data_IF_643458514573
#
_entry.id   IF_643458514573
#
_cell.length_a   1.000
_cell.length_b   1.000
_cell.length_c   1.000
_cell.angle_alpha   90.00
_cell.angle_beta   90.00
_cell.angle_gamma   90.00
#
_symmetry.space_group_name_H-M   'P 1'
#
loop_
_entity.id
_entity.type
_entity.pdbx_description
1 polymer ?
#
# COMPACT_ATOMS: atom_id res chain seq x y z
N UNK A 1 -7.84 66.39 -13.59
CA UNK A 1 -8.29 66.28 -14.94
C UNK A 1 -9.26 64.83 -15.71
N UNK A 2 -10.13 64.78 -15.46
CA UNK A 2 -11.32 64.68 -16.45
C UNK A 2 -11.24 63.13 -16.84
N UNK A 3 -12.44 62.50 -16.57
CA UNK A 3 -13.86 62.16 -16.99
C UNK A 3 -14.01 61.76 -18.16
N UNK A 4 -14.62 61.08 -18.49
CA UNK A 4 -15.77 60.65 -19.17
C UNK A 4 -16.28 59.09 -19.08
N UNK A 5 -17.21 59.00 -18.85
CA UNK A 5 -18.43 57.78 -18.65
C UNK A 5 -19.17 57.57 -20.27
N UNK A 6 -19.50 56.83 -20.03
CA UNK A 6 -20.95 56.33 -21.00
C UNK A 6 -20.67 54.35 -21.00
N UNK A 7 -21.67 53.78 -20.52
CA UNK A 7 -22.96 53.73 -20.70
C UNK A 7 -23.44 53.02 -21.87
N UNK A 8 -24.44 51.30 -21.86
CA UNK A 8 -25.08 51.13 -22.39
C UNK A 8 -24.88 49.54 -22.46
N UNK A 9 -25.45 48.83 -21.57
CA UNK A 9 -27.14 48.06 -21.90
C UNK A 9 -27.43 47.39 -22.91
N UNK A 10 -27.59 45.99 -23.01
CA UNK A 10 -28.37 45.30 -23.22
C UNK A 10 -28.34 44.27 -22.42
N UNK A 11 -29.82 43.54 -21.96
CA UNK A 11 -30.13 42.34 -21.49
C UNK A 11 -30.76 41.45 -22.94
N UNK A 12 -30.50 40.24 -22.13
CA UNK A 12 -30.82 39.20 -23.09
C UNK A 12 -31.54 37.89 -22.03
N UNK A 13 -32.86 37.93 -21.93
CA UNK A 13 -33.38 37.04 -20.97
C UNK A 13 -33.07 35.74 -21.76
N UNK A 14 -33.12 34.33 -21.47
CA UNK A 14 -33.55 33.03 -21.77
C UNK A 14 -33.58 32.36 -20.70
N UNK A 15 -35.09 31.98 -21.26
CA UNK A 15 -36.22 31.37 -20.66
C UNK A 15 -35.90 29.62 -19.78
N UNK A 16 -36.39 29.63 -18.68
CA UNK A 16 -36.80 28.12 -18.07
C UNK A 16 -37.55 27.40 -18.55
N UNK A 17 -37.40 26.18 -19.15
CA UNK A 17 -38.77 25.42 -19.09
C UNK A 17 -38.47 24.12 -18.36
N UNK A 18 -39.60 24.20 -17.52
CA UNK A 18 -40.02 23.19 -16.65
C UNK A 18 -40.61 22.28 -17.13
N UNK A 19 -40.20 20.69 -17.16
CA UNK A 19 -41.64 19.94 -17.73
C UNK A 19 -41.73 18.95 -17.05
N UNK A 20 -42.57 19.36 -15.86
CA UNK A 20 -43.13 18.14 -15.40
C UNK A 20 -44.00 17.38 -16.16
N UNK A 21 -43.34 15.99 -15.53
CA UNK A 21 -44.47 14.59 -15.66
C UNK A 21 -45.29 13.79 -14.68
N UNK A 22 -46.22 14.19 -14.82
CA UNK A 22 -47.45 13.59 -13.69
C UNK A 22 -47.22 12.27 -13.43
N UNK A 23 -47.84 11.66 -11.88
CA UNK A 23 -48.20 10.90 -11.53
C UNK A 23 -49.19 10.15 -12.50
N UNK A 24 -48.67 8.94 -12.46
CA UNK A 24 -50.57 8.05 -12.24
C UNK A 24 -50.02 6.66 -11.60
N UNK A 25 -51.18 6.54 -10.43
CA UNK A 25 -51.21 5.54 -9.53
C UNK A 25 -51.96 4.29 -10.30
N UNK A 26 -52.24 3.44 -9.60
CA UNK A 26 -52.66 2.27 -9.11
C UNK A 26 -52.87 0.73 -9.82
N UNK A 27 -52.77 0.04 -9.20
CA UNK A 27 -53.44 -0.35 -7.63
C UNK A 27 -53.53 -2.12 -7.62
N UNK A 28 -53.42 -2.82 -6.54
CA UNK A 28 -53.53 -3.48 -5.73
C UNK A 28 -54.41 -4.60 -6.58
N UNK A 29 -54.14 -6.27 -6.55
CA UNK A 29 -55.60 -7.08 -6.60
C UNK A 29 -54.69 -8.30 -5.66
N UNK A 30 -54.66 -8.21 -4.31
CA UNK A 30 -54.57 -9.72 -4.05
C UNK A 30 -55.92 -10.68 -4.49
N UNK A 31 -55.97 -11.80 -4.28
CA UNK A 31 -57.34 -12.76 -3.72
C UNK A 31 -56.57 -14.18 -4.32
N UNK A 32 -56.57 -15.11 -3.53
CA UNK A 32 -57.34 -16.25 -2.68
C UNK A 32 -58.15 -17.28 -3.72
N UNK A 33 -57.78 -18.35 -3.05
CA UNK A 33 -58.44 -19.48 -2.30
C UNK A 33 -59.03 -20.27 -3.73
N UNK A 34 -58.99 -21.62 -3.55
CA UNK A 34 -58.83 -22.62 -2.87
C UNK A 34 -60.02 -23.61 -3.20
N UNK A 35 -60.12 -25.08 -3.31
CA UNK A 35 -61.65 -25.59 -2.89
C UNK A 35 -62.30 -26.11 -4.50
N UNK A 36 -61.92 -27.10 -4.53
CA UNK A 36 -62.31 -28.67 -4.01
C UNK A 36 -63.33 -29.43 -5.36
N UNK A 37 -63.17 -30.75 -5.02
CA UNK A 37 -64.11 -31.86 -4.89
C UNK A 37 -65.33 -32.00 -6.20
N UNK A 38 -65.05 -33.11 -6.47
CA UNK A 38 -65.66 -34.81 -6.61
C UNK A 38 -66.50 -34.81 -8.68
N UNK A 39 -66.10 -36.18 -8.30
CA UNK A 39 -66.39 -37.46 -8.48
C UNK A 39 -67.36 -37.74 -9.52
N UNK A 40 -67.59 -38.87 -9.67
CA UNK A 40 -67.71 -39.78 -10.84
C UNK A 40 -68.17 -40.00 -12.25
N UNK A 41 -68.02 -41.08 -13.24
CA UNK A 41 -68.35 -42.19 -12.34
C UNK A 41 -67.66 -43.30 -13.89
N UNK A 42 -67.69 -44.38 -13.54
CA UNK A 42 -68.03 -45.83 -14.11
C UNK A 42 -68.07 -46.39 -15.44
N UNK A 43 -67.37 -47.31 -15.71
CA UNK A 43 -67.44 -48.35 -16.47
C UNK A 43 -67.49 -48.91 -18.09
N UNK A 44 -66.26 -49.53 -18.02
CA UNK A 44 -66.70 -50.88 -18.48
C UNK A 44 -65.68 -51.42 -19.58
N UNK A 45 -65.31 -52.46 -19.02
CA UNK A 45 -64.78 -53.87 -20.27
C UNK A 45 -63.62 -53.92 -21.13
N UNK A 46 -62.41 -54.64 -21.20
CA UNK A 46 -62.02 -54.88 -21.90
C UNK A 46 -60.41 -55.55 -22.07
N UNK A 47 -60.90 -56.34 -21.59
CA UNK A 47 -59.50 -57.94 -22.00
C UNK A 47 -58.19 -57.68 -22.16
N UNK A 48 -57.38 -58.13 -21.33
CA UNK A 48 -56.38 -58.62 -21.41
C UNK A 48 -55.03 -58.62 -23.10
N UNK A 49 -53.84 -58.11 -22.74
CA UNK A 49 -52.92 -59.11 -23.29
C UNK A 49 -51.31 -58.51 -22.33
N UNK A 50 -50.99 -59.65 -21.73
CA UNK A 50 -50.07 -59.37 -20.61
C UNK A 50 -48.75 -59.44 -21.61
N UNK A 51 -48.11 -58.26 -21.57
CA UNK A 51 -46.88 -57.90 -21.96
C UNK A 51 -46.43 -57.38 -20.85
N UNK A 52 -45.47 -57.73 -20.31
CA UNK A 52 -44.46 -57.43 -18.99
C UNK A 52 -43.30 -56.50 -19.86
N UNK A 53 -43.80 -55.51 -20.14
CA UNK A 53 -42.41 -54.19 -20.23
C UNK A 53 -41.94 -53.94 -18.77
N UNK A 54 -41.03 -54.73 -18.77
CA UNK A 54 -40.22 -54.22 -17.96
C UNK A 54 -39.77 -52.80 -17.97
N UNK A 55 -40.10 -51.79 -17.28
CA UNK A 55 -39.54 -50.52 -17.05
C UNK A 55 -38.43 -51.04 -16.09
N UNK A 56 -37.20 -50.42 -17.06
CA UNK A 56 -35.88 -50.62 -17.29
C UNK A 56 -36.13 -48.91 -16.55
N UNK A 57 -36.23 -48.19 -15.39
CA UNK A 57 -36.23 -46.87 -15.09
C UNK A 57 -34.75 -46.70 -14.58
N UNK A 58 -34.26 -45.92 -15.61
CA UNK A 58 -32.52 -45.56 -15.43
C UNK A 58 -32.68 -44.46 -14.09
N UNK A 59 -33.83 -44.46 -13.08
CA UNK A 59 -33.70 -43.20 -11.57
C UNK A 59 -32.62 -43.81 -10.90
N UNK A 60 -32.84 -44.66 -10.47
CA UNK A 60 -31.57 -44.94 -9.34
C UNK A 60 -29.99 -45.07 -9.31
N UNK A 61 -29.82 -45.69 -11.19
CA UNK A 61 -28.26 -45.99 -11.79
C UNK A 61 -27.95 -44.16 -12.00
N UNK A 62 -29.00 -43.44 -12.34
CA UNK A 62 -28.67 -42.07 -12.44
C UNK A 62 -28.66 -41.27 -11.03
N UNK A 63 -29.44 -41.26 -10.28
CA UNK A 63 -29.44 -41.31 -8.69
C UNK A 63 -27.96 -41.03 -8.46
N UNK A 64 -27.76 -42.48 -8.09
CA UNK A 64 -26.27 -42.91 -7.67
C UNK A 64 -25.12 -42.29 -8.60
N UNK A 65 -25.03 -42.42 -9.75
CA UNK A 65 -24.26 -41.12 -10.46
C UNK A 65 -24.29 -39.83 -9.74
N UNK A 66 -25.50 -39.05 -10.24
CA UNK A 66 -25.46 -37.42 -9.29
C UNK A 66 -25.02 -37.51 -8.05
N UNK A 67 -25.49 -38.47 -7.25
CA UNK A 67 -24.90 -38.66 -5.80
C UNK A 67 -23.03 -38.80 -5.49
N UNK A 68 -22.79 -39.76 -6.66
CA UNK A 68 -21.82 -39.69 -6.82
C UNK A 68 -20.85 -38.73 -7.26
N UNK A 69 -21.11 -38.18 -7.97
CA UNK A 69 -20.49 -36.63 -8.61
C UNK A 69 -20.58 -36.10 -7.73
N UNK A 70 -21.59 -35.48 -7.12
CA UNK A 70 -21.85 -34.19 -5.85
C UNK A 70 -20.96 -34.86 -4.91
N UNK A 71 -20.86 -35.59 -4.48
CA UNK A 71 -19.76 -36.46 -2.85
C UNK A 71 -18.42 -36.43 -3.83
N UNK A 72 -18.13 -36.31 -4.84
CA UNK A 72 -16.61 -36.64 -5.44
C UNK A 72 -16.46 -34.66 -5.48
N UNK A 73 -17.12 -34.04 -6.02
CA UNK A 73 -17.02 -32.16 -6.01
C UNK A 73 -16.78 -32.02 -4.95
N UNK A 74 -17.56 -32.48 -3.84
CA UNK A 74 -17.85 -31.78 -2.36
C UNK A 74 -16.36 -32.46 -1.87
N UNK A 75 -15.67 -33.33 -2.21
CA UNK A 75 -14.74 -33.80 -2.19
C UNK A 75 -13.29 -33.25 -2.35
N UNK A 76 -13.37 -32.90 -3.34
CA UNK A 76 -12.29 -32.05 -4.12
C UNK A 76 -12.51 -30.61 -4.01
N UNK A 77 -13.45 -30.02 -3.78
CA UNK A 77 -13.77 -28.90 -3.09
C UNK A 77 -13.06 -28.48 -1.59
N UNK A 78 -13.83 -29.60 -0.51
CA UNK A 78 -12.85 -29.80 0.49
C UNK A 78 -11.24 -30.02 0.80
N UNK A 79 -10.93 -31.06 -0.32
CA UNK A 79 -9.44 -30.75 -0.39
C UNK A 79 -8.58 -29.75 -1.01
N UNK A 80 -8.89 -28.95 -2.01
CA UNK A 80 -8.50 -27.55 -2.20
C UNK A 80 -8.96 -26.55 -1.24
N UNK A 81 -9.73 -26.76 -1.03
CA UNK A 81 -9.93 -25.61 0.65
C UNK A 81 -8.48 -26.15 1.75
N UNK A 82 -8.79 -27.09 2.24
CA UNK A 82 -7.57 -27.38 3.25
C UNK A 82 -6.58 -27.28 2.61
N UNK A 83 -5.85 -27.64 1.05
CA UNK A 83 -4.62 -27.31 0.92
C UNK A 83 -4.41 -25.37 0.51
N UNK A 84 -5.57 -25.04 0.22
CA UNK A 84 -4.93 -23.11 0.47
C UNK A 84 -4.80 -22.62 1.77
N UNK A 85 -5.49 -23.49 2.79
CA UNK A 85 -5.78 -23.48 4.17
C UNK A 85 -4.10 -23.41 4.52
N UNK A 86 -3.62 -24.61 4.34
CA UNK A 86 -2.43 -24.81 4.58
C UNK A 86 -1.20 -24.04 3.93
N UNK A 87 -1.42 -23.78 2.64
CA UNK A 87 -0.40 -22.47 2.06
C UNK A 87 -0.62 -21.37 2.55
N UNK A 88 -1.57 -20.41 3.55
CA UNK A 88 -1.69 -19.88 4.56
C UNK A 88 -1.04 -19.90 5.55
N UNK A 89 -1.33 -20.47 6.27
CA UNK A 89 -0.42 -21.25 7.35
C UNK A 89 0.85 -21.57 7.19
N UNK A 90 1.80 -21.86 5.91
CA UNK A 90 3.21 -22.08 5.59
C UNK A 90 3.75 -20.43 4.93
N UNK A 91 2.70 -19.13 4.30
CA UNK A 91 3.50 -17.95 4.00
C UNK A 91 3.87 -17.20 5.09
N UNK A 92 2.98 -17.62 6.44
CA UNK A 92 3.25 -16.69 7.48
C UNK A 92 4.71 -15.99 7.97
N UNK A 93 5.85 -16.99 7.58
CA UNK A 93 7.18 -16.81 8.40
C UNK A 93 7.79 -16.00 6.88
N UNK A 94 7.53 -16.10 5.98
CA UNK A 94 7.47 -15.36 4.39
C UNK A 94 7.10 -13.64 4.70
N UNK A 95 5.39 -13.92 4.49
CA UNK A 95 4.94 -12.51 4.60
C UNK A 95 5.13 -11.59 6.32
N UNK A 96 5.68 -12.40 7.54
CA UNK A 96 6.14 -11.55 8.52
C UNK A 96 7.32 -10.68 8.07
N UNK A 97 8.48 -11.43 7.17
CA UNK A 97 9.69 -10.84 6.91
C UNK A 97 9.79 -9.98 5.95
N UNK A 98 8.66 -9.82 4.93
CA UNK A 98 8.18 -9.17 3.73
C UNK A 98 7.58 -7.80 4.25
N UNK A 99 6.44 -7.64 5.04
CA UNK A 99 5.96 -6.79 5.67
C UNK A 99 6.90 -5.77 6.04
N UNK A 100 8.05 -6.91 6.96
CA UNK A 100 9.17 -5.67 7.77
C UNK A 100 9.96 -5.12 6.67
N UNK A 101 10.89 -6.02 6.11
CA UNK A 101 11.52 -5.91 4.68
C UNK A 101 10.51 -4.68 3.90
N UNK A 102 9.45 -4.22 3.34
CA UNK A 102 8.82 -2.80 2.86
C UNK A 102 8.68 -1.82 3.77
N UNK A 103 8.16 -1.98 4.90
CA UNK A 103 8.12 -1.20 6.29
C UNK A 103 9.91 -0.30 6.22
N UNK A 104 11.30 -1.03 6.24
CA UNK A 104 12.13 -0.46 6.38
C UNK A 104 12.66 -0.25 4.83
N UNK A 105 12.52 -0.62 3.77
CA UNK A 105 12.64 -0.11 2.52
C UNK A 105 11.97 1.27 2.71
N UNK A 106 10.77 1.45 2.94
CA UNK A 106 9.77 3.09 3.15
C UNK A 106 10.69 3.68 3.64
N UNK A 107 10.96 3.39 4.86
CA UNK A 107 11.85 4.23 6.05
C UNK A 107 12.91 5.32 4.98
N UNK A 108 14.03 4.56 3.95
CA UNK A 108 15.15 4.81 3.20
C UNK A 108 14.35 5.69 1.43
N UNK A 109 13.41 4.72 1.48
CA UNK A 109 13.15 5.22 0.10
C UNK A 109 12.64 6.65 0.05
N UNK A 110 11.69 6.88 1.02
CA UNK A 110 10.96 7.98 1.42
C UNK A 110 11.92 9.23 1.37
N UNK A 111 13.26 8.83 2.41
CA UNK A 111 14.37 9.74 2.65
C UNK A 111 15.17 9.95 1.46
N UNK A 112 15.33 9.00 0.57
CA UNK A 112 16.10 9.42 -0.23
C UNK A 112 15.03 10.14 -1.16
N UNK A 113 13.85 10.07 -1.39
CA UNK A 113 12.62 10.62 -2.01
C UNK A 113 13.03 12.50 -1.40
N UNK A 114 13.01 12.62 0.09
CA UNK A 114 13.53 14.22 0.53
C UNK A 114 14.67 14.54 0.38
N UNK A 115 15.51 13.94 0.25
CA UNK A 115 17.37 14.28 -0.22
C UNK A 115 17.01 15.09 -1.24
N UNK A 116 16.33 14.08 -2.64
CA UNK A 116 16.40 14.46 -3.49
C UNK A 116 15.50 16.06 -3.75
N UNK A 117 14.66 15.83 -3.11
CA UNK A 117 13.08 17.29 -3.04
C UNK A 117 14.45 18.55 -2.42
N UNK A 118 15.47 18.10 -1.30
CA UNK A 118 16.11 19.32 -0.89
C UNK A 118 17.31 19.60 -2.08
N UNK A 119 17.88 19.09 -2.84
CA UNK A 119 18.54 19.02 -3.57
C UNK A 119 18.16 20.07 -4.94
N UNK A 120 16.80 19.60 -5.40
CA UNK A 120 15.99 20.05 -6.34
C UNK A 120 15.69 21.62 -6.01
N UNK A 121 14.64 21.54 -4.89
CA UNK A 121 14.20 22.93 -3.99
C UNK A 121 15.23 23.96 -3.58
N UNK A 122 16.70 23.60 -3.27
CA UNK A 122 17.51 24.48 -3.10
C UNK A 122 17.44 24.65 -1.30
N UNK A 123 16.96 23.70 -0.48
CA UNK A 123 16.58 24.42 0.60
C UNK A 123 17.65 24.48 1.24
N UNK A 124 18.02 25.79 1.95
CA UNK A 124 19.41 25.58 2.77
C UNK A 124 19.39 25.10 4.45
N UNK A 125 17.97 25.50 4.69
CA UNK A 125 17.58 24.93 6.25
C UNK A 125 18.18 23.99 6.55
N UNK A 126 17.92 23.15 5.27
CA UNK A 126 18.21 21.46 5.34
C UNK A 126 19.80 21.11 5.61
N UNK A 127 20.42 21.73 5.70
CA UNK A 127 21.74 21.73 5.13
C UNK A 127 22.65 20.82 6.12
N UNK A 128 22.43 20.98 7.27
CA UNK A 128 22.77 20.19 8.52
C UNK A 128 22.53 19.50 8.32
N UNK A 129 21.62 18.87 7.92
CA UNK A 129 20.41 17.41 8.20
C UNK A 129 21.35 16.54 6.97
N UNK A 130 21.37 16.89 6.03
CA UNK A 130 22.04 16.32 4.94
C UNK A 130 22.45 14.86 4.92
N UNK A 131 23.57 14.78 5.53
CA UNK A 131 23.94 13.99 6.36
C UNK A 131 23.40 12.84 6.94
N UNK A 132 22.44 12.94 7.42
CA UNK A 132 21.69 11.82 8.22
C UNK A 132 20.65 11.02 7.21
N UNK A 133 19.73 12.50 6.83
CA UNK A 133 19.16 12.25 5.18
C UNK A 133 20.17 10.91 4.49
N UNK A 134 21.02 10.89 4.24
CA UNK A 134 22.33 10.32 3.06
C UNK A 134 22.51 8.99 3.89
N UNK A 135 22.60 8.94 4.90
CA UNK A 135 22.81 7.62 5.92
C UNK A 135 21.55 6.89 5.61
N UNK A 136 20.19 7.76 6.13
CA UNK A 136 18.77 6.58 6.22
C UNK A 136 18.93 6.37 4.44
N UNK A 137 18.77 7.05 3.53
CA UNK A 137 18.42 6.61 2.09
C UNK A 137 19.53 5.40 1.90
N UNK A 138 20.58 5.29 2.05
CA UNK A 138 21.63 4.28 2.24
C UNK A 138 21.01 2.67 2.96
N UNK A 139 20.35 2.82 3.67
CA UNK A 139 19.49 1.71 4.39
C UNK A 139 18.52 0.84 3.62
N UNK A 140 18.07 1.11 2.22
CA UNK A 140 17.39 0.42 0.84
C UNK A 140 17.99 -0.31 0.64
N UNK A 141 18.93 -1.14 0.64
CA UNK A 141 19.88 -1.39 -0.04
C UNK A 141 19.60 -3.57 0.81
N UNK A 142 19.07 -3.23 1.71
CA UNK A 142 19.15 -4.40 2.62
C UNK A 142 18.02 -5.14 2.55
N UNK A 143 17.00 -4.39 2.90
CA UNK A 143 15.15 -4.64 2.77
C UNK A 143 15.53 -5.12 1.09
N UNK A 144 15.15 -4.25 0.24
CA UNK A 144 15.26 -4.37 -1.31
C UNK A 144 15.82 -5.68 -1.82
N UNK A 145 17.10 -6.40 -0.95
CA UNK A 145 17.36 -7.58 -1.26
C UNK A 145 16.67 -8.44 -0.99
N UNK A 146 16.50 -8.54 0.22
CA UNK A 146 14.82 -9.03 1.44
C UNK A 146 13.73 -9.61 0.16
N UNK A 147 13.48 -8.39 0.05
CA UNK A 147 11.87 -8.28 -1.25
C UNK A 147 12.34 -9.05 -1.98
N UNK A 148 13.45 -8.56 -3.30
CA UNK A 148 13.57 -9.54 -4.37
C UNK A 148 13.54 -10.82 -4.40
N UNK A 149 14.79 -11.36 -3.21
CA UNK A 149 15.18 -12.75 -2.80
C UNK A 149 13.24 -13.58 -2.55
N UNK A 150 12.63 -12.58 -1.84
CA UNK A 150 11.13 -13.16 -1.96
C UNK A 150 10.62 -13.37 -2.36
N UNK A 151 10.42 -12.45 -3.53
CA UNK A 151 9.65 -12.59 -5.04
C UNK A 151 10.15 -13.66 -5.88
N UNK A 152 11.29 -13.70 -5.90
CA UNK A 152 11.69 -14.35 -6.71
C UNK A 152 11.84 -15.64 -6.50
N UNK A 153 11.69 -16.73 -4.89
CA UNK A 153 11.16 -17.77 -4.45
C UNK A 153 10.36 -17.90 -4.35
N UNK A 154 8.95 -17.09 -4.71
CA UNK A 154 8.03 -17.25 -5.26
C UNK A 154 7.31 -18.09 -6.75
N UNK A 155 8.27 -17.78 -7.87
CA UNK A 155 8.68 -18.07 -9.16
C UNK A 155 9.11 -19.54 -8.58
N UNK A 156 9.58 -19.92 -7.43
CA UNK A 156 9.96 -21.37 -7.92
C UNK A 156 9.22 -21.64 -6.66
N UNK A 157 7.66 -21.72 -6.62
CA UNK A 157 6.69 -21.55 -5.60
C UNK A 157 7.01 -22.62 -4.13
N UNK A 158 8.51 -21.86 -3.75
CA UNK A 158 8.34 -21.99 -2.29
C UNK A 158 7.72 -21.51 -1.10
N UNK A 159 7.35 -20.34 -1.61
CA UNK A 159 6.03 -19.59 -1.08
C UNK A 159 5.10 -19.98 -1.97
N UNK A 160 3.49 -19.38 -1.47
CA UNK A 160 2.14 -19.01 -2.42
C UNK A 160 1.91 -17.76 -1.95
N UNK A 161 2.69 -16.66 -1.67
CA UNK A 161 2.46 -15.16 -1.19
C UNK A 161 1.62 -14.40 -2.46
N UNK A 162 2.46 -14.91 -3.83
CA UNK A 162 1.75 -14.33 -4.81
C UNK A 162 0.72 -15.00 -5.55
N UNK A 163 -0.32 -14.52 -5.71
CA UNK A 163 -1.25 -15.70 -6.25
C UNK A 163 -1.41 -15.95 -7.73
N UNK A 164 -1.17 -14.52 -8.49
CA UNK A 164 -0.28 -14.44 -9.83
C UNK A 164 0.67 -15.72 -10.11
N UNK A 165 1.23 -15.64 -9.35
CA UNK A 165 2.44 -17.11 -9.66
C UNK A 165 1.63 -18.39 -9.62
N UNK A 166 1.36 -18.39 -9.56
CA UNK A 166 0.20 -20.21 -9.48
C UNK A 166 0.56 -20.98 -11.17
N UNK A 167 0.98 -21.90 -11.00
CA UNK A 167 1.04 -22.88 -12.39
C UNK A 167 -0.46 -23.03 -13.35
N UNK A 168 -0.60 -22.51 -13.94
CA UNK A 168 -1.81 -22.81 -15.30
C UNK A 168 -2.71 -21.96 -14.59
N UNK A 169 -2.76 -20.75 -14.37
CA UNK A 169 -3.49 -19.25 -13.79
C UNK A 169 -3.66 -18.81 -14.95
N UNK A 170 -3.00 -18.50 -16.22
CA UNK A 170 -3.60 -18.10 -17.28
C UNK A 170 -3.47 -19.04 -18.41
N UNK A 171 -4.10 -19.67 -18.27
CA UNK A 171 -4.12 -21.58 -19.31
C UNK A 171 -5.58 -21.41 -19.19
N UNK A 172 -6.09 -21.57 -20.17
CA UNK A 172 -7.79 -22.20 -20.49
C UNK A 172 -7.70 -23.11 -20.29
N UNK A 173 -8.91 -23.79 -19.57
CA UNK A 173 -8.96 -24.97 -19.51
C UNK A 173 -8.18 -26.38 -17.69
N UNK A 174 -6.93 -25.39 -17.67
CA UNK A 174 -6.61 -25.56 -16.88
C UNK A 174 -7.43 -25.67 -15.12
N UNK A 175 -7.20 -26.72 -14.16
CA UNK A 175 -7.88 -26.59 -12.80
C UNK A 175 -7.70 -25.19 -12.53
N UNK A 176 -6.55 -24.56 -11.98
CA UNK A 176 -6.32 -22.91 -11.66
C UNK A 176 -6.72 -22.02 -12.81
N UNK A 177 -7.20 -21.91 -13.68
CA UNK A 177 -7.39 -20.80 -14.53
C UNK A 177 -8.26 -20.31 -13.94
N UNK A 178 -7.71 -18.50 -13.68
CA UNK A 178 -8.69 -17.44 -13.42
C UNK A 178 -8.77 -16.51 -14.39
N UNK A 179 -9.69 -16.09 -15.28
CA UNK A 179 -9.92 -15.08 -16.28
C UNK A 179 -9.78 -13.35 -15.58
N UNK A 180 -9.49 -13.38 -14.25
CA UNK A 180 -9.23 -12.23 -13.91
C UNK A 180 -7.54 -12.29 -13.83
N UNK A 181 -6.93 -13.06 -13.66
CA UNK A 181 -5.22 -12.59 -13.98
C UNK A 181 -4.73 -13.75 -14.48
N UNK A 182 -5.81 -14.21 -15.65
CA UNK A 182 -5.11 -14.01 -17.12
C UNK A 182 -5.33 -12.96 -18.01
N UNK A 183 -6.09 -11.83 -17.54
CA UNK A 183 -6.21 -10.39 -18.31
C UNK A 183 -5.01 -9.95 -17.83
N UNK A 184 -4.35 -10.12 -17.11
CA UNK A 184 -3.58 -9.05 -16.28
C UNK A 184 -1.79 -9.96 -16.40
N UNK A 185 -1.72 -10.73 -17.21
CA UNK A 185 -0.72 -11.49 -17.31
C UNK A 185 0.21 -10.45 -18.40
N UNK A 186 -0.51 -9.96 -19.14
CA UNK A 186 0.83 -8.67 -19.70
C UNK A 186 1.12 -7.69 -19.11
N UNK A 187 1.40 -7.54 -17.83
CA UNK A 187 1.70 -6.89 -16.14
C UNK A 187 2.19 -7.50 -15.76
N UNK A 188 1.46 -8.47 -14.95
CA UNK A 188 1.56 -9.57 -14.05
C UNK A 188 2.49 -11.04 -14.72
N UNK A 189 3.51 -10.56 -15.37
CA UNK A 189 4.70 -12.20 -15.81
C UNK A 189 5.75 -12.55 -15.35
N UNK A 190 6.83 -13.28 -14.74
CA UNK A 190 7.75 -13.29 -13.81
C UNK A 190 8.55 -13.14 -14.87
N UNK A 191 9.01 -12.50 -16.06
CA UNK A 191 9.73 -12.15 -16.64
C UNK A 191 9.90 -10.50 -16.70
N UNK A 192 8.46 -9.88 -16.92
CA UNK A 192 8.27 -8.38 -17.26
C UNK A 192 8.25 -7.97 -15.70
N UNK A 193 7.67 -8.38 -14.80
CA UNK A 193 7.94 -8.04 -13.12
C UNK A 193 9.31 -8.54 -12.53
N UNK A 194 10.46 -9.15 -12.99
CA UNK A 194 11.74 -9.11 -12.63
C UNK A 194 12.22 -8.04 -13.53
N UNK A 195 12.33 -7.71 -14.69
CA UNK A 195 12.80 -6.80 -15.33
C UNK A 195 12.52 -5.33 -14.69
N UNK A 196 11.13 -5.27 -14.29
CA UNK A 196 10.82 -3.70 -13.56
C UNK A 196 11.31 -3.51 -12.33
N UNK A 197 11.54 -4.64 -11.27
CA UNK A 197 12.26 -5.14 -10.39
C UNK A 197 13.34 -4.33 -10.21
N UNK A 198 14.38 -5.15 -11.01
CA UNK A 198 15.70 -4.93 -11.36
C UNK A 198 15.98 -3.57 -11.42
N UNK A 199 14.82 -2.92 -12.63
CA UNK A 199 15.15 -1.35 -12.86
C UNK A 199 15.26 -0.48 -11.49
N UNK A 200 13.91 -0.66 -10.58
CA UNK A 200 14.00 0.05 -9.37
C UNK A 200 15.07 -0.22 -8.51
N UNK A 201 15.61 -1.30 -8.25
CA UNK A 201 17.32 -1.98 -7.36
C UNK A 201 18.21 -0.84 -7.94
N UNK A 202 18.51 -0.52 -9.42
CA UNK A 202 19.49 -0.33 -9.99
C UNK A 202 19.56 1.75 -9.90
N UNK A 203 18.51 1.70 -10.30
CA UNK A 203 17.94 2.98 -10.21
C UNK A 203 18.03 3.74 -8.69
N UNK A 204 17.65 3.01 -7.63
CA UNK A 204 17.52 3.67 -6.62
C UNK A 204 18.36 3.89 -6.04
N UNK A 205 19.46 2.65 -5.81
CA UNK A 205 20.65 2.32 -5.69
C UNK A 205 21.80 3.24 -5.68
N UNK A 206 21.64 3.26 -6.93
CA UNK A 206 22.51 4.31 -7.79
C UNK A 206 22.25 5.53 -7.96
N UNK A 207 21.05 6.25 -7.21
CA UNK A 207 20.83 7.69 -7.14
C UNK A 207 21.33 8.26 -6.00
N UNK A 208 21.31 6.86 -4.49
CA UNK A 208 21.47 6.63 -3.27
C UNK A 208 23.43 7.26 -2.96
N UNK A 209 24.07 6.52 -3.87
CA UNK A 209 25.33 5.70 -4.28
C UNK A 209 25.80 7.46 -4.58
N UNK A 210 25.43 7.94 -5.62
CA UNK A 210 25.49 9.20 -6.44
C UNK A 210 25.48 10.28 -5.42
N UNK A 211 24.40 10.61 -5.08
CA UNK A 211 24.32 11.42 -4.14
C UNK A 211 24.97 11.27 -3.07
N UNK A 212 25.58 10.26 -2.11
CA UNK A 212 26.24 10.17 -1.31
C UNK A 212 27.95 10.27 -1.32
N UNK A 213 28.26 10.07 -2.67
CA UNK A 213 29.52 10.16 -3.53
C UNK A 213 30.05 11.74 -3.63
N UNK A 214 29.05 12.37 -4.16
CA UNK A 214 29.16 13.67 -4.82
C UNK A 214 29.47 14.67 -3.29
N UNK A 215 28.15 14.02 -2.14
CA UNK A 215 28.19 14.78 -1.01
C UNK A 215 29.60 14.73 -0.66
N UNK A 216 30.58 13.51 0.17
CA UNK A 216 31.68 13.42 0.31
C UNK A 216 32.45 14.04 -0.29
N UNK A 217 32.94 13.70 -1.67
CA UNK A 217 33.38 14.58 -2.70
C UNK A 217 33.55 16.41 -2.13
N UNK A 218 32.32 16.68 -2.01
CA UNK A 218 32.45 18.40 -1.58
C UNK A 218 32.89 18.92 -0.54
N UNK A 219 33.70 17.71 0.75
CA UNK A 219 34.01 18.09 1.73
C UNK A 219 36.18 18.28 1.34
N UNK A 220 36.34 18.00 0.31
CA UNK A 220 37.57 18.22 0.10
C UNK A 220 38.02 18.78 -1.17
N UNK A 221 36.70 19.15 -2.18
CA UNK A 221 36.59 19.88 -3.31
C UNK A 221 36.08 20.87 -2.95
N UNK A 222 35.84 21.33 -4.73
CA UNK A 222 34.31 22.67 -4.96
C UNK A 222 33.22 22.04 -4.51
N UNK A 223 32.98 22.35 -3.37
CA UNK A 223 31.69 22.22 -2.74
C UNK A 223 30.30 22.71 -3.40
N UNK A 224 30.26 23.96 -4.59
CA UNK A 224 29.50 24.60 -5.44
C UNK A 224 29.48 23.48 -6.12
N UNK A 225 30.09 23.14 -7.14
CA UNK A 225 29.99 22.40 -8.16
C UNK A 225 29.88 20.95 -7.75
N UNK A 226 30.20 20.60 -6.59
CA UNK A 226 29.49 19.28 -6.73
C UNK A 226 27.77 19.36 -5.69
N UNK A 227 27.46 20.32 -5.49
CA UNK A 227 26.12 20.42 -4.77
C UNK A 227 25.48 20.83 -6.52
N UNK A 228 25.45 21.38 -7.07
CA UNK A 228 25.29 21.86 -8.75
C UNK A 228 24.98 20.17 -9.00
N UNK A 229 26.43 19.58 -9.07
CA UNK A 229 26.06 17.97 -9.64
C UNK A 229 24.97 16.93 -8.87
N UNK A 230 24.84 17.18 -7.88
CA UNK A 230 23.81 16.73 -6.84
C UNK A 230 22.51 17.17 -7.31
N UNK A 231 22.11 18.21 -7.39
CA UNK A 231 21.39 18.88 -7.74
C UNK A 231 20.45 18.16 -9.16
N UNK A 232 21.62 18.24 -10.24
CA UNK A 232 20.59 17.38 -11.75
C UNK A 232 21.02 15.63 -11.18
N UNK A 233 21.53 15.29 -10.32
CA UNK A 233 21.26 13.93 -10.34
C UNK A 233 20.01 13.48 -9.43
N UNK A 234 19.43 14.65 -8.04
CA UNK A 234 18.24 14.71 -8.04
C UNK A 234 16.94 14.98 -8.63
N UNK A 235 17.27 15.93 -9.37
CA UNK A 235 16.74 16.01 -10.64
C UNK A 235 15.75 14.77 -11.80
N UNK A 236 16.44 14.13 -11.65
CA UNK A 236 17.01 12.76 -12.25
C UNK A 236 15.90 11.98 -12.03
N UNK A 237 16.88 11.40 -10.52
CA UNK A 237 16.39 10.63 -9.80
C UNK A 237 14.41 11.06 -9.18
N UNK A 238 14.27 12.11 -8.91
CA UNK A 238 12.77 12.79 -8.56
C UNK A 238 11.84 12.17 -10.03
N UNK A 239 11.92 12.54 -10.80
CA UNK A 239 11.21 11.99 -12.09
C UNK A 239 11.27 10.74 -12.49
N UNK A 240 12.58 9.31 -11.98
CA UNK A 240 12.37 8.46 -11.85
C UNK A 240 11.84 7.69 -11.16
N UNK A 241 11.60 8.03 -9.58
CA UNK A 241 10.53 7.99 -8.31
C UNK A 241 9.58 8.55 -8.55
N UNK A 242 8.78 9.33 -9.18
CA UNK A 242 7.71 9.77 -9.38
C UNK A 242 6.47 8.71 -10.54
N UNK A 243 7.62 8.14 -10.98
CA UNK A 243 7.00 6.52 -12.00
C UNK A 243 7.18 5.69 -11.31
N UNK A 244 8.37 5.50 -10.65
CA UNK A 244 8.98 4.01 -9.71
C UNK A 244 7.82 3.70 -8.56
N UNK A 245 7.72 4.89 -8.12
CA UNK A 245 7.16 4.46 -6.56
C UNK A 245 5.37 3.98 -6.61
N UNK A 246 4.87 4.33 -7.82
CA UNK A 246 3.46 3.55 -7.99
C UNK A 246 3.34 2.41 -8.70
N UNK A 247 4.73 1.85 -9.08
CA UNK A 247 4.48 1.12 -10.03
C UNK A 247 5.42 -0.29 -9.18
N UNK A 248 6.53 0.24 -8.60
CA UNK A 248 6.02 -0.71 -7.51
C UNK A 248 5.48 -1.19 -6.37
N UNK A 249 4.49 -0.21 -6.06
CA UNK A 249 3.45 -0.28 -4.62
C UNK A 249 2.39 -1.48 -5.32
N UNK A 250 2.45 -1.10 -6.63
CA UNK A 250 1.44 -2.16 -7.29
C UNK A 250 2.21 -3.30 -7.65
N UNK A 251 3.59 -3.94 -7.89
CA UNK A 251 4.46 -4.86 -8.20
C UNK A 251 4.89 -5.84 -6.88
N UNK A 252 4.89 -4.82 -5.98
CA UNK A 252 5.41 -5.71 -4.50
C UNK A 252 4.12 -5.52 -3.41
N UNK A 253 3.39 -4.92 -3.30
CA UNK A 253 1.97 -4.75 -2.61
C UNK A 253 1.00 -5.18 -3.40
N UNK A 254 0.09 -4.10 -4.32
CA UNK A 254 -1.11 -4.76 -4.73
C UNK A 254 -1.03 -5.94 -5.23
N UNK A 255 -0.28 -6.34 -5.89
CA UNK A 255 -0.13 -7.78 -7.25
C UNK A 255 -0.01 -8.99 -5.57
N UNK A 256 -0.48 -8.73 -4.62
CA UNK A 256 -0.56 -10.12 -3.54
C UNK A 256 -2.08 -9.92 -3.90
N UNK A 257 -2.79 -9.08 -3.97
CA UNK A 257 -4.59 -9.18 -3.69
C UNK A 257 -4.74 -8.72 -5.08
N UNK A 258 -4.52 -10.09 -6.32
CA UNK A 258 -4.92 -9.71 -7.53
C UNK A 258 -5.60 -9.39 -8.40
N UNK A 259 -6.80 -9.81 -7.64
CA UNK A 259 -8.21 -9.76 -8.03
C UNK A 259 -8.42 -7.88 -8.00
N UNK A 260 -8.17 -7.47 -6.87
CA UNK A 260 -7.97 -6.06 -6.84
C UNK A 260 -6.90 -4.62 -7.28
N UNK A 261 -7.48 -3.84 -7.50
CA UNK A 261 -6.77 -3.45 -8.00
C UNK A 261 -7.20 -1.53 -7.63
N UNK A 262 -6.25 -0.32 -7.38
CA UNK A 262 -6.56 1.27 -7.39
C UNK A 262 -5.23 1.89 -7.58
N UNK A 263 -5.58 2.78 -8.55
CA UNK A 263 -4.34 3.67 -8.87
C UNK A 263 -4.10 5.10 -8.12
N UNK A 264 -5.06 4.97 -6.91
CA UNK A 264 -5.02 5.62 -5.90
C UNK A 264 -3.74 5.00 -4.69
N UNK A 265 -3.52 3.64 -4.92
CA UNK A 265 -2.70 3.10 -4.00
C UNK A 265 -1.37 3.51 -3.98
N UNK A 266 -0.40 3.59 -5.13
CA UNK A 266 0.80 3.94 -5.07
C UNK A 266 1.10 5.35 -4.21
N UNK A 267 -0.24 6.05 -4.71
CA UNK A 267 0.23 7.66 -3.63
C UNK A 267 -0.06 7.39 -2.05
N UNK A 268 -1.33 6.37 -1.71
CA UNK A 268 -1.40 5.93 -0.65
C UNK A 268 0.00 5.50 0.03
N UNK A 269 0.27 4.65 -0.50
CA UNK A 269 1.86 3.84 0.07
C UNK A 269 2.86 5.19 0.06
N UNK A 270 3.34 5.75 -0.99
CA UNK A 270 4.03 6.82 -1.19
C UNK A 270 3.81 7.64 -0.33
N UNK A 271 2.80 8.11 0.54
CA UNK A 271 2.41 9.09 1.84
C UNK A 271 3.03 8.31 3.08
N UNK A 272 2.80 6.79 3.30
CA UNK A 272 2.98 6.02 4.31
C UNK A 272 4.39 5.69 4.30
N UNK A 273 4.96 5.73 3.58
CA UNK A 273 6.86 5.61 3.62
C UNK A 273 7.14 6.88 3.88
N UNK A 274 6.85 8.00 3.17
CA UNK A 274 7.73 9.57 3.35
C UNK A 274 7.24 10.40 4.94
N UNK A 275 5.69 10.32 5.55
CA UNK A 275 5.75 10.14 6.96
C UNK A 275 6.74 9.35 8.05
N UNK A 276 6.54 8.21 7.39
CA UNK A 276 7.14 7.33 7.97
C UNK A 276 8.96 7.42 7.88
N UNK A 277 9.21 8.23 6.53
CA UNK A 277 10.61 8.70 6.77
C UNK A 277 10.95 9.63 8.09
N UNK A 278 10.64 10.61 7.68
CA UNK A 278 10.33 11.85 8.89
C UNK A 278 10.62 11.77 10.26
N UNK A 279 9.87 10.43 10.48
CA UNK A 279 9.86 10.11 12.14
C UNK A 279 10.93 9.63 12.20
N UNK A 280 11.70 8.54 10.97
CA UNK A 280 13.17 8.02 11.20
C UNK A 280 13.69 9.24 11.51
N UNK A 281 13.81 10.21 10.80
CA UNK A 281 15.04 11.26 10.58
C UNK A 281 14.92 11.86 12.15
N UNK A 282 13.42 12.23 12.29
CA UNK A 282 13.76 13.13 13.78
C UNK A 282 13.91 11.96 14.55
N UNK A 283 13.95 10.99 15.12
CA UNK A 283 14.35 10.22 16.06
C UNK A 283 16.00 9.79 15.78
N UNK A 284 16.72 9.86 14.78
CA UNK A 284 18.06 9.34 14.02
C UNK A 284 18.90 10.85 15.23
N UNK A 285 18.15 12.05 14.45
CA UNK A 285 18.87 13.53 14.53
C UNK A 285 18.82 13.58 15.87
N UNK A 286 17.53 13.46 17.09
CA UNK A 286 17.67 14.00 18.25
C UNK A 286 18.24 13.00 19.29
N UNK A 287 18.51 11.86 18.67
CA UNK A 287 19.25 10.97 19.26
C UNK A 287 20.93 11.11 19.36
N UNK A 288 21.32 11.54 18.02
CA UNK A 288 22.50 12.45 17.53
C UNK A 288 22.91 13.62 18.37
N UNK A 289 21.82 14.12 18.41
CA UNK A 289 21.97 15.44 19.47
C UNK A 289 22.12 15.51 20.61
N UNK A 290 21.07 14.61 21.14
CA UNK A 290 21.45 14.07 22.81
C UNK A 290 22.75 13.26 23.60
N UNK A 291 23.18 13.02 21.99
CA UNK A 291 24.80 12.51 21.98
C UNK A 291 25.84 13.94 22.08
N UNK A 292 25.41 15.00 22.01
CA UNK A 292 26.28 16.20 21.73
C UNK A 292 27.13 16.27 20.45
N UNK A 293 26.05 15.81 19.42
CA UNK A 293 26.64 15.64 17.90
C UNK A 293 25.95 16.64 16.95
N UNK A 294 25.45 17.10 17.22
CA UNK A 294 24.34 17.89 16.30
C UNK A 294 23.87 19.38 17.10
N UNK A 295 24.82 20.40 17.50
CA UNK A 295 24.44 21.15 18.25
C UNK A 295 23.88 22.22 17.79
N UNK A 296 24.13 22.11 16.16
CA UNK A 296 23.77 23.27 15.28
C UNK A 296 22.53 22.92 15.21
N UNK A 297 21.29 21.67 15.63
CA UNK A 297 20.22 21.51 15.13
C UNK A 297 18.96 22.10 16.25
N UNK A 298 18.43 23.29 15.81
CA UNK A 298 17.94 23.80 16.89
C UNK A 298 16.45 23.81 17.10
N UNK A 299 15.49 24.04 17.70
CA UNK A 299 14.09 24.01 17.57
C UNK A 299 13.45 24.42 16.51
N UNK A 300 13.85 25.39 15.48
CA UNK A 300 13.48 25.67 14.01
C UNK A 300 13.21 24.40 13.18
N UNK A 301 14.56 23.86 13.42
CA UNK A 301 14.88 22.68 12.36
C UNK A 301 14.02 20.91 13.24
N UNK A 302 13.39 21.19 13.99
CA UNK A 302 12.59 20.24 14.67
C UNK A 302 10.91 20.76 14.41
N UNK A 303 10.78 21.78 14.56
CA UNK A 303 9.55 22.61 14.21
C UNK A 303 9.33 22.30 12.63
N UNK A 304 9.81 22.57 11.23
CA UNK A 304 9.68 22.16 10.37
C UNK A 304 9.69 20.35 9.92
N UNK A 305 10.95 19.43 10.27
CA UNK A 305 10.38 18.32 10.41
C UNK A 305 9.27 17.91 11.18
N UNK A 306 8.61 18.40 12.39
CA UNK A 306 7.28 18.33 12.64
C UNK A 306 6.25 18.47 11.86
N UNK A 307 6.35 19.74 11.15
CA UNK A 307 5.32 19.99 10.00
C UNK A 307 5.18 19.50 9.07
N UNK A 308 6.14 18.82 8.51
CA UNK A 308 6.43 17.58 7.48
C UNK A 308 5.88 16.69 7.76
N UNK A 309 6.26 16.22 9.39
CA UNK A 309 5.28 14.75 9.80
C UNK A 309 3.86 15.32 10.06
N UNK A 310 3.36 16.27 10.34
CA UNK A 310 2.17 16.57 10.53
C UNK A 310 1.20 16.59 9.16
N UNK A 311 1.79 17.10 8.54
CA UNK A 311 1.25 17.34 6.70
C UNK A 311 0.92 16.34 6.45
N UNK A 312 1.81 15.32 6.20
CA UNK A 312 2.00 14.00 5.21
C UNK A 312 1.35 12.53 6.26
N UNK A 313 0.85 12.82 7.48
CA UNK A 313 -0.36 12.22 8.18
C UNK A 313 -1.48 12.62 7.87
N UNK A 314 -1.73 13.65 7.62
CA UNK A 314 -3.29 14.55 7.44
C UNK A 314 -3.14 14.12 5.45
N UNK A 315 -2.26 14.33 4.73
CA UNK A 315 -2.17 13.67 3.14
C UNK A 315 -2.41 12.34 3.03
N UNK A 316 -1.66 11.50 4.02
CA UNK A 316 -2.17 10.24 4.13
C UNK A 316 -3.30 9.34 4.75
N UNK A 317 -4.09 9.85 5.66
CA UNK A 317 -5.13 9.74 6.14
C UNK A 317 -6.24 10.36 4.93
N UNK A 318 -5.86 11.49 4.31
CA UNK A 318 -6.93 11.61 2.77
C UNK A 318 -6.66 10.62 1.74
N UNK A 319 -5.69 10.12 1.64
CA UNK A 319 -5.56 9.44 0.41
C UNK A 319 -6.51 8.08 0.88
N UNK A 320 -6.37 7.23 2.24
CA UNK A 320 -6.60 6.21 2.69
C UNK A 320 -8.39 6.07 2.74
N UNK A 321 -8.41 7.26 3.39
CA UNK A 321 -10.48 7.84 3.39
C UNK A 321 -10.53 7.75 1.85
N UNK A 322 -9.90 9.04 1.00
CA UNK A 322 -10.73 8.48 -0.19
C UNK A 322 -10.60 7.58 -1.04
N UNK A 323 -9.62 6.76 -0.57
CA UNK A 323 -9.80 4.75 -1.03
C UNK A 323 -11.12 4.55 -1.12
N UNK A 324 -10.81 4.64 0.42
CA UNK A 324 -12.15 4.02 1.28
C UNK A 324 -13.64 4.27 0.88
N UNK A 325 -13.45 5.86 0.49
CA UNK A 325 -14.95 5.72 0.03
C UNK A 325 -15.28 5.56 -1.69
N UNK A 326 -14.56 5.93 -1.99
CA UNK A 326 -14.12 5.41 -3.83
C UNK A 326 -15.04 4.53 -3.69
N UNK A 327 -14.61 3.45 -3.37
CA UNK A 327 -14.52 1.74 -3.55
C UNK A 327 -16.08 1.67 -2.52
N UNK A 328 -16.60 2.40 -0.98
CA UNK A 328 -17.47 1.97 -0.70
C UNK A 328 -18.88 2.82 -1.32
N UNK A 329 -18.45 3.92 -2.00
CA UNK A 329 -19.18 4.21 -2.89
C UNK A 329 -19.87 3.79 -4.61
N UNK A 330 -18.66 3.32 -4.97
CA UNK A 330 -18.91 2.67 -6.24
C UNK A 330 -19.69 1.02 -5.94
N UNK A 331 -19.33 0.69 -4.81
CA UNK A 331 -19.86 -0.60 -4.23
C UNK A 331 -20.44 -1.35 -5.26
N UNK A 332 -19.10 -1.80 -5.94
CA UNK A 332 -18.75 -2.80 -6.76
C UNK A 332 -18.53 -4.08 -6.18
N UNK A 333 -19.01 -5.53 -6.54
CA UNK A 333 -18.87 -6.55 -5.47
C UNK A 333 -17.30 -7.01 -5.22
N UNK A 334 -16.63 -7.19 -6.28
CA UNK A 334 -14.77 -7.83 -6.78
C UNK A 334 -13.95 -6.34 -6.34
N UNK A 335 -14.66 -5.11 -6.27
CA UNK A 335 -13.57 -4.16 -5.50
C UNK A 335 -13.93 -4.39 -3.69
N UNK A 336 -15.17 -4.25 -3.19
CA UNK A 336 -15.52 -4.22 -1.90
C UNK A 336 -14.76 -5.39 -1.02
N UNK A 337 -14.45 -6.29 -1.40
CA UNK A 337 -13.76 -7.61 -0.78
C UNK A 337 -12.70 -7.30 -0.23
N UNK A 338 -11.89 -6.39 -0.82
CA UNK A 338 -10.65 -5.90 -0.20
C UNK A 338 -10.69 -5.38 1.28
N UNK A 339 -12.01 -4.36 1.70
CA UNK A 339 -11.78 -3.66 2.56
C UNK A 339 -13.22 -4.31 3.92
N UNK A 340 -14.33 -5.17 3.38
CA UNK A 340 -14.52 -6.37 4.03
C UNK A 340 -13.92 -7.48 4.67
N UNK A 341 -13.00 -8.04 3.78
CA UNK A 341 -11.98 -8.86 4.98
C UNK A 341 -11.19 -8.17 6.42
N UNK A 342 -10.76 -6.69 5.37
CA UNK A 342 -9.85 -6.11 6.51
C UNK A 342 -10.78 -5.60 7.93
N UNK A 343 -12.17 -5.41 7.40
CA UNK A 343 -13.11 -5.19 8.78
C UNK A 343 -13.58 -6.46 9.18
N UNK A 344 -13.91 -7.52 8.79
CA UNK A 344 -14.11 -8.16 9.65
C UNK A 344 -12.95 -9.37 10.24
N UNK A 345 -12.12 -9.77 9.68
CA UNK A 345 -10.81 -10.57 10.31
C UNK A 345 -9.85 -9.27 10.89
N UNK A 346 -9.42 -8.37 10.17
CA UNK A 346 -8.52 -6.81 10.88
C UNK A 346 -8.65 -6.02 11.26
N UNK A 347 -10.10 -6.28 12.05
CA UNK A 347 -10.67 -5.02 12.72
C UNK A 347 -9.79 -4.35 13.91
N UNK A 348 -8.95 -5.40 14.16
CA UNK A 348 -8.06 -4.93 15.33
C UNK A 348 -6.72 -3.66 15.04
N UNK A 349 -6.27 -4.20 14.35
CA UNK A 349 -4.95 -3.79 13.78
C UNK A 349 -5.45 -2.55 12.25
N UNK A 350 -6.58 -2.55 11.86
CA UNK A 350 -6.80 -1.81 10.88
C UNK A 350 -7.52 -0.38 11.74
N UNK A 351 -8.12 -0.80 12.56
CA UNK A 351 -8.40 0.67 13.61
C UNK A 351 -7.25 1.32 14.39
N UNK A 352 -6.18 -0.02 14.63
CA UNK A 352 -5.02 0.40 15.42
C UNK A 352 -4.13 1.38 14.66
N UNK A 353 -4.00 1.45 13.33
CA UNK A 353 -3.06 1.88 12.57
C UNK A 353 -3.84 3.34 12.33
N UNK A 354 -5.03 3.55 12.11
CA UNK A 354 -5.61 4.95 11.88
C UNK A 354 -5.51 5.48 13.00
N UNK A 355 -5.66 5.24 14.15
CA UNK A 355 -5.20 6.04 15.77
C UNK A 355 -3.65 6.28 16.24
N UNK A 356 -2.80 5.43 15.62
CA UNK A 356 -1.97 5.66 15.92
C UNK A 356 -0.79 6.65 14.11
N UNK A 357 -1.49 6.35 13.46
CA UNK A 357 -0.85 7.26 11.85
C UNK A 357 -1.54 8.57 11.96
N UNK A 358 -2.73 8.69 12.25
CA UNK A 358 -3.57 10.20 12.54
C UNK A 358 -3.82 10.52 13.72
N UNK A 359 -4.51 9.78 14.41
CA UNK A 359 -5.31 10.98 15.79
C UNK A 359 -4.41 11.15 16.78
N UNK A 360 -3.10 10.11 16.99
CA UNK A 360 -2.00 10.61 18.07
C UNK A 360 -1.37 11.59 17.68
N UNK A 361 -0.95 10.96 16.42
CA UNK A 361 0.37 11.93 15.94
C UNK A 361 -0.05 13.60 15.62
N UNK A 362 -1.42 13.80 15.03
CA UNK A 362 -1.69 14.88 14.71
C UNK A 362 -2.15 15.74 15.71
N UNK A 363 -3.14 14.76 16.86
CA UNK A 363 -3.02 15.51 18.39
C UNK A 363 -1.86 16.44 18.99
N UNK A 364 -0.59 15.48 18.75
CA UNK A 364 0.65 15.52 19.55
C UNK A 364 0.87 16.75 19.14
N UNK A 365 1.22 17.25 17.69
CA UNK A 365 1.32 18.09 17.80
C UNK A 365 0.96 18.96 16.23
N UNK A 366 -0.19 19.25 16.88
CA UNK A 366 -0.96 20.10 16.26
C UNK A 366 -0.62 21.73 16.54
N UNK A 367 0.39 22.04 17.72
CA UNK A 367 0.07 23.25 18.51
C UNK A 367 1.59 23.27 17.57
N UNK A 368 2.13 25.20 17.42
CA UNK A 368 3.36 25.09 16.88
C UNK A 368 4.30 25.05 17.77
N UNK A 369 3.81 25.30 19.21
CA UNK A 369 4.78 25.12 20.28
C UNK A 369 5.17 23.40 20.74
N UNK A 370 4.22 22.94 20.36
CA UNK A 370 4.42 21.13 21.01
C UNK A 370 5.53 20.87 19.32
N UNK A 371 5.23 21.18 18.22
CA UNK A 371 6.75 20.94 17.48
C UNK A 371 7.83 21.17 17.91
N UNK A 372 8.24 22.34 18.45
CA UNK A 372 9.87 22.65 19.13
C UNK A 372 9.80 21.85 20.19
N UNK A 373 8.93 21.10 21.04
CA UNK A 373 8.94 20.31 22.32
C UNK A 373 9.52 18.95 21.74
N UNK A 374 11.03 18.32 21.77
CA UNK A 374 11.94 17.28 21.59
C UNK A 374 10.82 16.02 22.34
N UNK A 375 10.55 16.02 23.35
CA UNK A 375 9.71 14.83 24.05
C UNK A 375 7.89 14.67 23.22
N UNK A 376 7.27 15.85 22.73
CA UNK A 376 6.44 15.56 21.96
C UNK A 376 6.44 14.99 20.52
N UNK A 377 7.39 15.40 19.84
CA UNK A 377 8.13 14.93 18.37
C UNK A 377 8.50 13.59 18.40
N UNK A 378 9.19 12.96 19.22
CA UNK A 378 9.45 12.06 19.61
C UNK A 378 8.74 11.09 19.72
N UNK A 379 7.13 11.43 20.51
CA UNK A 379 6.21 10.46 20.79
C UNK A 379 5.34 10.47 19.63
N UNK A 380 4.96 11.55 19.22
CA UNK A 380 4.58 11.34 17.47
C UNK A 380 5.35 10.83 16.70
N UNK A 381 6.41 10.72 16.34
CA UNK A 381 7.47 9.91 15.71
C UNK A 381 7.44 8.85 16.27
N UNK A 382 7.09 7.99 16.99
CA UNK A 382 7.06 6.37 18.06
C UNK A 382 5.67 6.08 17.21
N UNK A 383 4.67 6.84 17.44
CA UNK A 383 3.15 6.65 17.04
C UNK A 383 3.16 6.45 15.40
N UNK A 384 3.77 7.20 14.99
CA UNK A 384 3.87 7.12 13.33
C UNK A 384 4.64 5.81 12.96
N UNK A 385 5.70 5.79 13.41
CA UNK A 385 6.71 4.42 13.09
C UNK A 385 5.75 3.14 13.29
N UNK A 386 4.88 2.77 14.29
CA UNK A 386 4.31 1.80 14.96
C UNK A 386 2.90 1.49 14.26
N UNK A 387 2.24 2.53 13.87
CA UNK A 387 1.03 2.75 13.21
C UNK A 387 1.43 2.52 11.38
N UNK A 388 2.24 2.54 10.70
CA UNK A 388 2.71 2.71 9.61
C UNK A 388 3.43 1.47 9.21
N UNK A 389 3.86 0.92 10.34
CA UNK A 389 4.19 -0.65 10.59
C UNK A 389 2.91 -1.66 10.20
N UNK A 390 2.01 -1.26 11.13
CA UNK A 390 0.68 -2.00 10.86
C UNK A 390 -0.20 -1.61 10.16
N UNK A 391 0.16 -0.26 9.00
CA UNK A 391 -0.46 0.42 7.68
C UNK A 391 -0.07 -0.87 6.80
N UNK A 392 1.41 -1.29 6.89
CA UNK A 392 1.93 -2.48 6.01
C UNK A 392 1.50 -3.89 6.34
N UNK A 393 0.94 -3.84 7.10
CA UNK A 393 1.16 -5.22 8.22
C UNK A 393 -0.35 -5.60 7.35
N UNK A 394 -1.41 -4.64 7.70
CA UNK A 394 -2.99 -4.94 7.01
C UNK A 394 -3.14 -4.48 5.19
N UNK A 395 -2.10 -4.12 4.93
CA UNK A 395 -1.84 -4.19 3.41
C UNK A 395 -1.27 -5.87 2.52
N UNK A 396 -0.25 -6.18 3.35
CA UNK A 396 -0.31 -7.39 3.06
C UNK A 396 -0.69 -8.73 3.60
N UNK A 397 -0.67 -8.77 4.80
CA UNK A 397 -1.24 -10.52 5.36
C UNK A 397 -2.58 -10.68 5.09
N UNK A 398 -3.83 -9.54 4.79
CA UNK A 398 -4.70 -10.36 4.35
C UNK A 398 -4.67 -11.15 3.12
N UNK A 399 -4.11 -10.83 2.50
CA UNK A 399 -3.86 -11.43 0.91
C UNK A 399 -2.69 -12.61 1.05
N UNK A 400 -1.97 -12.80 2.09
CA UNK A 400 -1.13 -14.00 2.10
C UNK A 400 -1.24 -15.13 2.51
N UNK A 401 -1.68 -14.72 4.43
CA UNK A 401 -2.01 -15.61 5.22
C UNK A 401 -3.70 -15.44 5.80
N UNK A 402 -4.74 -14.67 4.97
CA UNK A 402 -6.39 -14.88 5.26
C UNK A 402 -6.13 -14.45 7.05
N UNK A 403 -7.03 -15.32 7.30
CA UNK A 403 -7.51 -15.64 8.69
C UNK A 403 -6.41 -15.44 9.86
N UNK A 404 -5.33 -16.34 9.47
CA UNK A 404 -4.55 -17.40 10.31
C UNK A 404 -3.39 -16.00 10.71
N UNK A 405 -3.67 -14.83 10.89
CA UNK A 405 -2.92 -13.72 11.48
C UNK A 405 -2.30 -13.44 12.67
N UNK A 406 -1.63 -13.62 13.21
CA UNK A 406 -1.11 -13.07 14.75
C UNK A 406 -0.02 -12.07 14.78
N UNK A 407 0.55 -11.36 16.07
CA UNK A 407 1.45 -10.82 16.50
C UNK A 407 2.16 -12.04 17.17
N UNK A 408 2.96 -12.29 16.79
CA UNK A 408 3.92 -13.42 17.65
C UNK A 408 5.70 -13.36 17.75
N UNK A 409 6.10 -14.39 17.92
CA UNK A 409 7.76 -14.34 17.75
C UNK A 409 8.36 -14.13 16.60
N UNK A 410 7.64 -14.53 15.14
CA UNK A 410 7.81 -14.05 13.96
C UNK A 410 7.92 -13.04 13.49
N UNK A 411 7.14 -12.37 13.68
CA UNK A 411 6.66 -10.70 13.41
C UNK A 411 7.39 -10.21 14.42
N UNK A 412 7.31 -9.85 15.50
CA UNK A 412 8.20 -9.64 16.40
C UNK A 412 9.81 -9.81 15.95
N UNK A 413 10.16 -10.91 15.56
CA UNK A 413 11.61 -11.47 14.96
C UNK A 413 12.18 -10.46 14.12
N UNK A 414 11.02 -10.30 12.87
CA UNK A 414 11.34 -9.75 11.68
C UNK A 414 11.76 -8.27 12.04
N UNK A 415 11.37 -7.51 12.80
CA UNK A 415 11.04 -6.02 13.15
C UNK A 415 12.31 -5.89 13.92
N UNK A 416 12.82 -6.70 15.04
CA UNK A 416 14.17 -6.66 15.34
C UNK A 416 15.24 -6.66 14.53
N UNK A 417 15.20 -7.63 13.55
CA UNK A 417 16.28 -7.87 12.57
C UNK A 417 16.34 -6.63 11.38
N UNK A 418 15.59 -5.94 10.96
CA UNK A 418 15.27 -5.01 10.09
C UNK A 418 15.62 -3.82 10.96
N UNK A 419 15.17 -3.74 12.01
CA UNK A 419 15.19 -2.69 12.86
C UNK A 419 17.14 -2.54 13.26
N UNK A 420 17.51 -3.77 13.25
CA UNK A 420 18.89 -3.87 13.99
C UNK A 420 20.14 -3.40 12.71
N UNK A 421 19.75 -3.82 11.36
CA UNK A 421 20.24 -3.36 10.27
C UNK A 421 19.84 -2.34 9.66
N UNK A 422 18.85 -1.58 10.12
CA UNK A 422 18.61 -0.09 9.56
C UNK A 422 19.26 0.55 10.73
N UNK A 423 19.35 0.35 12.04
CA UNK A 423 20.51 1.83 12.54
C UNK A 423 21.61 0.86 12.54
N UNK A 424 22.28 -0.34 12.06
CA UNK A 424 23.57 -0.87 11.95
C UNK A 424 23.85 0.10 10.84
N UNK A 425 23.17 0.28 9.33
CA UNK A 425 23.66 0.55 8.27
C UNK A 425 23.74 2.08 8.69
N UNK A 426 22.70 2.71 9.13
CA UNK A 426 22.88 4.13 8.97
C UNK A 426 23.69 4.57 10.17
N UNK A 427 24.17 4.26 11.30
CA UNK A 427 24.85 4.44 12.32
C UNK A 427 26.33 4.05 11.58
N UNK A 428 26.73 3.48 10.81
CA UNK A 428 27.78 3.03 10.41
C UNK A 428 28.48 3.92 9.04
N UNK A 429 27.54 4.25 8.51
CA UNK A 429 27.37 4.85 7.29
C UNK A 429 27.47 6.85 7.83
N UNK A 430 27.34 6.98 8.80
CA UNK A 430 27.57 7.99 9.76
C UNK A 430 28.89 8.33 10.27
N UNK A 431 29.43 7.40 10.89
CA UNK A 431 30.53 7.36 11.32
C UNK A 431 31.64 7.81 10.41
N UNK A 432 31.53 7.36 9.24
CA UNK A 432 32.13 7.39 7.85
C UNK A 432 32.45 8.63 7.59
N UNK A 433 31.87 9.47 7.36
CA UNK A 433 31.98 10.97 7.55
C UNK A 433 32.20 12.19 8.34
N UNK A 434 32.16 13.37 8.26
CA UNK A 434 32.09 14.50 9.15
C UNK A 434 29.89 14.66 8.79
N UNK A 435 29.66 15.08 10.10
CA UNK A 435 27.93 14.55 10.25
C UNK A 435 27.66 16.28 9.76
N UNK A 436 28.54 17.18 9.32
CA UNK A 436 28.28 18.74 8.92
C UNK A 436 29.25 18.68 7.62
N UNK A 437 28.68 18.57 6.69
CA UNK A 437 29.26 19.67 5.24
C UNK A 437 30.63 20.40 5.49
N UNK A 438 31.61 20.41 5.14
CA UNK A 438 32.66 21.28 5.12
C UNK A 438 32.56 22.57 3.90
N UNK A 439 32.33 21.99 2.78
CA UNK A 439 31.78 23.15 1.81
C UNK A 439 30.63 23.41 1.64
N UNK A 440 29.54 22.87 1.76
CA UNK A 440 28.08 23.29 1.63
C UNK A 440 27.53 24.68 1.82
N UNK A 441 27.53 25.16 0.38
CA UNK A 441 27.47 26.48 -0.19
C UNK A 441 26.42 27.33 1.05
N UNK A 442 25.25 26.14 1.25
CA UNK A 442 24.06 27.07 2.32
C UNK A 442 24.60 26.17 3.53
N UNK A 443 25.16 26.15 3.77
CA UNK A 443 25.94 25.33 5.38
C UNK A 443 25.41 26.10 6.25
N UNK A 444 25.40 27.64 6.35
CA UNK A 444 25.58 29.21 7.19
C UNK A 444 24.28 29.16 7.39
N UNK A 445 23.54 29.58 6.48
CA UNK A 445 21.89 29.49 6.22
C UNK A 445 21.21 28.17 7.58
N UNK A 446 21.61 27.30 7.71
CA UNK A 446 21.12 26.10 8.13
C UNK A 446 21.39 26.18 10.01
N UNK A 447 23.12 26.74 10.15
CA UNK A 447 23.30 26.88 11.06
C UNK A 447 22.35 27.74 11.59
N UNK A 448 22.46 28.82 11.09
CA UNK A 448 21.66 30.11 11.80
C UNK A 448 20.11 30.34 11.62
N UNK A 449 19.48 29.24 11.32
CA UNK A 449 18.28 29.19 10.64
C UNK A 449 16.89 29.06 12.15
N UNK A 450 16.35 30.59 11.25
CA UNK A 450 15.55 31.16 12.85
C UNK A 450 13.98 30.91 11.52
N UNK A 451 12.81 30.87 12.63
CA UNK A 451 11.43 31.00 12.17
C UNK A 451 10.72 31.85 12.64
#
# INVERSE_FOLDING_TARGET
>A
SSSHEADHGHDAHATEQHAEATHDTHADHDAHADAGHDAHGEDAHGDAHDHAVQDDYPGEAHAAMIESALTHDAHAEYDAHAEHEAHQIANRPWSALYVAAIFFLGLGLGQLFFLGIQYVAQAGWSAGLLRVMEAQAFAIVIPLIFILVISFLGFGHIHHMFHWMVEGIDVVGHPNYDPIIAEKTGFLSPLFFSIRAIIYMVGWIWAAKMLRKNSLLSDTGDGVAMWKKNRGVAAAFTVFYAVTSSTSAWDFIMSIDTHWFSTLFGWYTFAGMFVSSFAALILITLYLKGKGHMEWVNENHLHDLGKFMFAFSVFWTYLWFSQFMLIWYADIPEEVTYYMQRFDQYKVPFFVMLVLNFLLPVLAVLSRPAKRVPGTVIMAAFFVLVGHYMDHYVMIMPGTVGDHYGFGLLELGAILFFAGMFIYVVLSSLAKAPLLHKNHPMITESKYFQQ
#
